data_IF_367620928429
#
_entry.id   IF_367620928429
#
_cell.length_a   1.000
_cell.length_b   1.000
_cell.length_c   1.000
_cell.angle_alpha   90.00
_cell.angle_beta   90.00
_cell.angle_gamma   90.00
#
_symmetry.space_group_name_H-M   'P 1'
#
loop_
_entity.id
_entity.type
_entity.pdbx_description
1 polymer ?
#
# COMPACT_ATOMS: atom_id res chain seq x y z
N UNK A 1 5.08 6.59 -2.91
CA UNK A 1 6.17 6.45 -3.40
C UNK A 1 7.56 6.23 -2.14
N UNK A 2 7.62 7.59 -1.06
CA UNK A 2 8.68 7.13 0.00
C UNK A 2 8.41 6.20 0.39
N UNK A 3 7.95 5.76 0.73
CA UNK A 3 7.49 4.65 1.79
C UNK A 3 7.86 3.26 0.99
N UNK A 4 8.03 2.81 0.12
CA UNK A 4 8.01 2.09 -0.86
C UNK A 4 9.76 2.28 -1.33
N UNK A 5 10.11 3.51 -1.52
CA UNK A 5 12.00 3.70 -1.98
C UNK A 5 12.76 3.27 -0.43
N UNK A 6 12.03 4.23 0.74
CA UNK A 6 12.82 4.12 1.72
C UNK A 6 12.83 2.03 2.49
N UNK A 7 12.20 0.97 1.69
CA UNK A 7 12.06 -0.19 1.84
C UNK A 7 12.86 -0.75 0.98
N UNK A 8 13.05 -0.40 -0.20
CA UNK A 8 13.79 -0.81 -1.17
C UNK A 8 15.08 -0.95 -0.32
N UNK A 9 15.74 0.51 -0.52
CA UNK A 9 16.97 0.73 0.52
C UNK A 9 17.46 0.24 1.41
N UNK A 10 16.74 0.44 2.62
CA UNK A 10 16.80 -0.37 4.45
C UNK A 10 17.10 -1.40 4.27
N UNK A 11 15.98 -1.93 3.34
CA UNK A 11 15.82 -3.71 3.68
C UNK A 11 16.41 -4.54 2.24
N UNK A 12 17.24 -3.94 1.17
CA UNK A 12 17.92 -4.41 0.43
C UNK A 12 17.15 -4.95 -0.66
N UNK A 13 15.75 -5.00 -1.01
CA UNK A 13 14.97 -5.49 -1.91
C UNK A 13 15.43 -5.17 -3.06
N UNK A 14 15.40 -6.60 -3.70
CA UNK A 14 15.22 -6.27 -5.62
C UNK A 14 14.88 -5.62 -6.25
N UNK A 15 13.66 -5.82 -5.61
CA UNK A 15 11.92 -4.71 -6.57
C UNK A 15 10.85 -4.97 -5.48
N UNK A 16 10.17 -3.61 -5.34
CA UNK A 16 8.66 -3.21 -4.74
C UNK A 16 7.70 -3.30 -5.58
N UNK A 17 6.71 -4.02 -5.47
CA UNK A 17 5.92 -4.70 -6.17
C UNK A 17 4.38 -3.61 -5.29
N UNK A 18 3.34 -2.85 -6.05
CA UNK A 18 2.80 -1.90 -5.94
C UNK A 18 1.30 -2.81 -6.45
N UNK A 19 0.38 -3.69 -5.22
CA UNK A 19 -0.62 -4.28 -5.62
C UNK A 19 -1.72 -3.49 -5.55
N UNK A 20 -2.88 -2.65 -6.34
CA UNK A 20 -3.92 -1.77 -5.68
C UNK A 20 -4.95 -3.12 -5.73
N UNK A 21 -5.69 -2.62 -4.41
CA UNK A 21 -7.03 -4.03 -4.20
C UNK A 21 -8.26 -3.35 -5.10
N UNK A 22 -8.84 -4.38 -5.21
CA UNK A 22 -9.92 -4.42 -5.89
C UNK A 22 -10.92 -4.08 -5.24
N UNK A 23 -11.22 -4.81 -4.23
CA UNK A 23 -12.49 -4.46 -3.03
C UNK A 23 -11.31 -4.71 -2.08
N UNK A 24 -10.92 -3.66 -0.73
CA UNK A 24 -10.20 -3.17 0.48
C UNK A 24 -11.02 -3.94 1.73
N UNK A 25 -10.87 -5.49 2.02
CA UNK A 25 -11.61 -5.74 3.18
C UNK A 25 -12.21 -4.56 4.12
N UNK A 26 -11.34 -3.73 4.56
CA UNK A 26 -11.51 -2.96 5.70
C UNK A 26 -12.04 -1.71 5.40
N UNK A 27 -12.27 -1.43 4.24
CA UNK A 27 -12.66 0.35 4.10
C UNK A 27 -13.80 0.21 3.29
N UNK A 28 -14.72 1.03 3.32
CA UNK A 28 -15.91 1.33 2.73
C UNK A 28 -15.79 1.69 1.45
N UNK A 29 -16.09 1.26 0.14
CA UNK A 29 -15.80 1.40 -1.20
C UNK A 29 -16.34 2.81 -1.47
N UNK A 30 -16.92 3.45 -0.91
CA UNK A 30 -18.12 4.58 -1.72
C UNK A 30 -17.46 6.00 -1.66
N UNK A 31 -16.16 6.10 -1.87
CA UNK A 31 -15.63 7.21 -1.94
C UNK A 31 -14.61 7.30 -2.67
N UNK A 32 -14.26 6.02 -3.47
CA UNK A 32 -12.67 5.54 -4.16
C UNK A 32 -13.36 5.42 -6.14
N UNK A 33 -12.14 6.18 -6.66
CA UNK A 33 -12.47 6.28 -7.96
C UNK A 33 -12.08 5.10 -8.72
N UNK A 34 -12.67 3.79 -8.24
CA UNK A 34 -12.55 2.59 -8.80
C UNK A 34 -11.11 1.49 -8.86
N UNK A 35 -11.29 0.62 -8.82
CA UNK A 35 -9.62 0.03 -9.19
C UNK A 35 -8.96 0.20 -10.18
N UNK A 36 -9.45 0.19 -10.94
CA UNK A 36 -9.01 0.36 -12.59
C UNK A 36 -7.90 2.25 -12.56
N UNK A 37 -8.56 3.31 -11.80
CA UNK A 37 -8.42 4.27 -11.73
C UNK A 37 -6.64 4.55 -10.93
N UNK A 38 -6.99 3.40 -9.61
CA UNK A 38 -6.02 2.91 -8.68
C UNK A 38 -4.70 2.78 -9.45
N UNK A 39 -5.16 1.47 -10.23
CA UNK A 39 -3.79 1.07 -10.49
C UNK A 39 -3.13 1.84 -12.16
N UNK A 40 -3.74 2.63 -12.78
CA UNK A 40 -3.15 3.56 -13.85
C UNK A 40 -2.77 4.48 -12.86
N UNK A 41 -2.88 5.30 -11.64
CA UNK A 41 -2.19 6.25 -10.52
C UNK A 41 -1.03 5.57 -10.26
N UNK A 42 -0.53 4.12 -10.10
CA UNK A 42 0.19 3.32 -9.48
C UNK A 42 1.10 3.71 -10.80
N UNK A 43 0.71 3.09 -11.98
CA UNK A 43 1.59 3.23 -13.33
C UNK A 43 2.39 4.24 -13.66
N UNK A 44 1.27 5.37 -13.56
CA UNK A 44 2.29 6.52 -13.45
C UNK A 44 2.93 6.70 -12.58
N UNK A 45 2.78 6.83 -11.02
CA UNK A 45 3.27 6.96 -10.08
C UNK A 45 4.89 5.94 -10.18
N UNK A 46 5.14 5.16 -10.57
CA UNK A 46 6.15 4.47 -10.95
C UNK A 46 6.85 4.49 -12.37
N UNK A 47 6.27 5.66 -13.46
CA UNK A 47 6.64 5.57 -14.42
C UNK A 47 8.30 6.04 -14.71
N UNK A 48 9.34 5.55 -15.76
CA UNK A 48 10.75 6.06 -15.40
C UNK A 48 11.98 5.25 -14.13
N UNK A 49 10.75 4.16 -13.27
CA UNK A 49 11.71 3.41 -12.49
C UNK A 49 11.64 2.10 -12.63
N UNK A 50 11.05 1.44 -13.35
CA UNK A 50 10.30 0.05 -13.95
C UNK A 50 11.04 -0.61 -13.06
N UNK A 51 12.54 -0.79 -13.22
CA UNK A 51 13.37 -1.82 -12.22
C UNK A 51 13.81 -2.01 -11.09
N UNK A 52 13.52 -0.91 -10.39
CA UNK A 52 12.79 -0.66 -8.90
C UNK A 52 11.36 -1.11 -8.87
N UNK A 53 10.74 -0.53 -9.09
CA UNK A 53 8.64 -0.54 -8.95
C UNK A 53 8.29 -1.31 -9.82
N UNK A 54 7.65 -2.33 -9.56
CA UNK A 54 6.48 -3.19 -10.75
C UNK A 54 5.26 -2.58 -10.13
N UNK A 55 3.82 -2.05 -10.92
CA UNK A 55 2.44 -2.42 -11.07
C UNK A 55 2.40 -3.85 -10.90
N UNK A 56 1.61 -4.45 -10.43
CA UNK A 56 0.70 -5.83 -10.58
C UNK A 56 -0.74 -5.42 -10.23
N UNK A 57 -1.67 -6.23 -11.12
CA UNK A 57 -3.46 -6.01 -10.83
C UNK A 57 -4.03 -7.40 -11.03
N UNK A 58 -2.38 -8.40 -9.48
CA UNK A 58 -3.60 -9.05 -9.36
C UNK A 58 -4.70 -9.44 -8.55
N UNK A 59 -5.02 -8.38 -7.43
CA UNK A 59 -6.24 -8.41 -6.82
C UNK A 59 -7.35 -7.61 -7.79
N UNK A 60 -6.70 -6.70 -9.01
CA UNK A 60 -7.80 -6.60 -9.62
C UNK A 60 -8.53 -7.35 -10.72
N UNK A 61 -8.02 -8.04 -11.12
CA UNK A 61 -8.41 -9.59 -12.12
C UNK A 61 -9.02 -10.24 -10.86
N UNK A 62 -8.80 -10.60 -9.55
CA UNK A 62 -10.01 -11.72 -8.49
C UNK A 62 -11.02 -11.26 -8.25
N UNK A 63 -11.84 -11.79 -8.20
CA UNK A 63 -13.43 -11.86 -7.94
C UNK A 63 -13.29 -11.64 -6.18
N UNK A 64 -14.75 -10.98 -5.45
CA UNK A 64 -14.14 -10.62 -4.01
C UNK A 64 -13.62 -10.08 -3.38
N UNK A 65 -13.01 -9.86 -2.20
CA UNK A 65 -12.60 -9.35 -1.41
C UNK A 65 -11.07 -9.48 -1.65
N UNK A 66 -10.14 -8.17 -1.52
CA UNK A 66 -8.55 -8.34 -1.68
C UNK A 66 -8.26 -8.79 -0.39
N UNK A 67 -7.95 -10.29 -0.42
CA UNK A 67 -7.39 -11.04 0.83
C UNK A 67 -5.59 -10.74 0.47
N UNK A 68 -5.11 -10.47 1.66
CA UNK A 68 -3.52 -10.28 1.28
C UNK A 68 -3.26 -11.83 1.30
N UNK A 69 -2.97 -13.15 2.13
CA UNK A 69 -2.87 -14.00 1.64
C UNK A 69 -3.39 -14.83 1.02
N UNK A 70 -4.36 -14.43 -0.22
CA UNK A 70 -4.70 -14.46 -1.67
C UNK A 70 -3.18 -14.38 -2.62
N UNK A 71 -2.60 -13.16 -2.69
CA UNK A 71 -2.19 -12.24 -3.24
C UNK A 71 -0.67 -13.33 -2.91
N UNK A 72 0.04 -13.48 -1.87
CA UNK A 72 0.79 -13.52 -1.35
C UNK A 72 0.98 -15.71 -1.89
N UNK A 73 -0.22 -15.99 -2.19
CA UNK A 73 -0.09 -17.10 -2.88
C UNK A 73 -0.31 -17.24 -4.21
N UNK A 74 -0.66 -16.45 -4.76
CA UNK A 74 -0.43 -15.99 -6.51
C UNK A 74 0.92 -15.77 -6.22
N UNK A 75 1.75 -14.91 -5.73
CA UNK A 75 3.06 -14.42 -5.76
C UNK A 75 4.10 -15.87 -5.12
N UNK A 76 3.65 -16.61 -4.87
CA UNK A 76 4.78 -18.23 -4.42
C UNK A 76 4.90 -19.08 -5.91
N UNK A 77 3.18 -19.32 -5.92
CA UNK A 77 3.32 -19.82 -7.19
C UNK A 77 4.15 -19.34 -8.71
N UNK A 78 3.93 -17.85 -8.42
CA UNK A 78 4.55 -17.35 -9.86
C UNK A 78 5.68 -17.03 -9.87
N UNK A 79 6.35 -16.87 -8.45
CA UNK A 79 7.56 -16.66 -8.06
C UNK A 79 8.34 -17.37 -7.14
N UNK A 80 8.34 -18.77 -7.13
CA UNK A 80 8.60 -19.92 -5.70
C UNK A 80 10.09 -19.74 -5.27
N UNK A 81 10.92 -19.02 -5.84
CA UNK A 81 12.63 -18.55 -5.61
C UNK A 81 12.56 -17.48 -4.76
N UNK A 82 11.58 -16.68 -4.45
CA UNK A 82 11.65 -14.92 -4.54
C UNK A 82 11.42 -15.15 -2.70
N UNK A 83 11.67 -14.51 -2.10
CA UNK A 83 11.87 -14.28 -0.83
C UNK A 83 10.72 -13.10 -0.40
N UNK A 84 9.41 -13.08 -0.02
CA UNK A 84 8.65 -12.07 -0.43
C UNK A 84 8.16 -11.16 0.90
N UNK A 85 8.43 -9.76 1.24
CA UNK A 85 8.42 -8.65 2.18
C UNK A 85 6.99 -8.14 1.70
N UNK A 86 6.06 -8.18 3.52
CA UNK A 86 5.06 -7.48 3.08
C UNK A 86 4.89 -6.02 4.18
N UNK A 87 5.00 -4.69 3.02
CA UNK A 87 5.58 -4.02 3.78
C UNK A 87 3.94 -2.96 4.19
N UNK A 88 4.12 -2.44 5.26
CA UNK A 88 3.47 -2.29 6.31
C UNK A 88 3.68 -0.78 6.69
N UNK A 89 2.16 0.35 6.89
CA UNK A 89 2.44 1.21 8.25
C UNK A 89 2.31 0.55 9.59
N UNK A 90 3.07 1.05 10.20
CA UNK A 90 2.90 0.61 11.67
C UNK A 90 1.59 0.70 12.37
N UNK A 91 0.84 1.58 11.93
CA UNK A 91 -1.12 1.56 12.73
C UNK A 91 -1.62 0.01 11.88
N UNK A 92 -1.28 -0.41 10.81
CA UNK A 92 -1.81 -1.72 9.59
C UNK A 92 -1.68 -2.78 10.29
N UNK A 93 -0.26 -2.26 10.49
CA UNK A 93 0.97 -3.94 11.10
C UNK A 93 0.44 -4.46 12.60
N UNK A 94 -0.24 -3.37 13.26
CA UNK A 94 -0.90 -3.60 14.82
C UNK A 94 -2.10 -3.99 14.70
N UNK A 95 -2.95 -3.93 13.75
CA UNK A 95 -4.21 -4.56 13.17
C UNK A 95 -3.87 -5.85 12.78
N UNK A 96 -2.97 -6.85 12.33
CA UNK A 96 -2.47 -7.75 11.69
C UNK A 96 -2.87 -9.02 11.93
N UNK A 97 -3.32 -9.01 13.78
CA UNK A 97 -3.63 -10.27 14.39
C UNK A 97 -5.74 -10.11 13.83
N UNK A 98 -6.10 -9.50 13.37
CA UNK A 98 -7.44 -9.43 13.24
C UNK A 98 -7.32 -9.55 11.43
N UNK A 99 -6.41 -9.92 10.84
CA UNK A 99 -6.54 -10.08 9.67
C UNK A 99 -6.65 -11.70 9.48
N UNK A 100 -7.65 -11.57 7.63
CA UNK A 100 -7.77 -13.12 7.50
C UNK A 100 -6.77 -14.11 7.29
N UNK A 101 -6.54 -14.87 7.83
CA UNK A 101 -5.75 -15.94 8.27
C UNK A 101 -4.25 -15.61 8.36
N UNK A 102 -4.06 -14.61 9.12
CA UNK A 102 -3.06 -13.97 9.80
C UNK A 102 -1.59 -14.48 9.73
N UNK A 103 -1.99 -15.54 10.69
CA UNK A 103 -0.79 -16.91 10.32
C UNK A 103 -0.50 -17.95 9.04
N UNK A 104 -0.97 -17.40 8.41
CA UNK A 104 -0.49 -17.70 6.67
C UNK A 104 -0.12 -16.65 5.84
N UNK A 105 -0.83 -15.81 6.40
CA UNK A 105 0.36 -14.30 5.70
C UNK A 105 1.67 -13.79 6.39
N UNK A 106 1.74 -14.24 7.76
CA UNK A 106 3.59 -14.44 8.16
C UNK A 106 3.94 -15.23 7.84
N UNK A 107 3.70 -16.62 7.43
CA UNK A 107 4.25 -17.71 7.33
C UNK A 107 4.68 -17.63 5.83
N UNK A 108 4.36 -16.51 5.02
CA UNK A 108 4.44 -16.61 3.57
C UNK A 108 5.23 -15.16 3.30
N UNK A 109 5.23 -14.36 3.71
CA UNK A 109 6.19 -12.79 3.69
C UNK A 109 6.37 -12.68 5.10
N UNK A 110 7.89 -12.27 5.36
CA UNK A 110 8.33 -11.30 6.56
C UNK A 110 7.33 -9.88 6.28
N UNK A 111 7.00 -9.69 7.52
CA UNK A 111 6.44 -8.60 7.84
C UNK A 111 7.12 -7.05 7.79
N UNK A 112 7.47 -6.29 6.90
CA UNK A 112 8.15 -5.32 6.92
C UNK A 112 7.64 -3.71 7.53
N UNK A 113 7.74 -3.44 8.80
CA UNK A 113 6.68 -1.84 9.11
C UNK A 113 7.91 -1.03 8.96
N UNK A 114 6.85 0.14 8.55
CA UNK A 114 7.33 1.66 8.20
C UNK A 114 7.24 2.23 9.33
N UNK A 115 8.08 2.57 10.19
CA UNK A 115 8.00 3.48 11.23
C UNK A 115 7.57 4.97 11.26
N UNK A 116 6.72 4.88 11.94
CA UNK A 116 6.44 6.85 11.71
C UNK A 116 6.50 7.29 13.15
N UNK A 117 6.83 8.49 13.19
CA UNK A 117 6.32 9.51 14.22
C UNK A 117 5.08 9.40 15.16
N UNK A 118 5.25 9.14 16.36
CA UNK A 118 3.86 8.74 17.18
C UNK A 118 3.54 7.08 17.52
N UNK A 119 3.95 6.55 16.47
CA UNK A 119 3.48 5.08 16.60
C UNK A 119 4.85 4.41 17.57
N UNK A 120 4.53 3.53 18.38
CA UNK A 120 4.79 2.77 19.40
C UNK A 120 5.52 1.44 18.82
N UNK A 121 6.36 1.36 18.79
CA UNK A 121 7.15 0.44 17.91
C UNK A 121 6.87 -1.42 18.82
N UNK A 122 6.86 -0.79 20.21
CA UNK A 122 6.41 -1.87 21.37
C UNK A 122 5.27 -2.71 21.09
N UNK A 123 4.29 -1.53 20.88
CA UNK A 123 2.94 -2.19 20.79
C UNK A 123 2.87 -2.62 19.07
N UNK A 124 3.62 -2.41 18.46
CA UNK A 124 3.58 -3.24 17.16
C UNK A 124 4.48 -4.47 17.34
N UNK A 125 4.92 -4.75 17.59
CA UNK A 125 6.26 -5.94 18.19
C UNK A 125 4.86 -7.15 18.91
N UNK A 126 3.94 -6.47 19.76
CA UNK A 126 3.21 -7.35 20.76
C UNK A 126 1.77 -7.67 19.40
N UNK A 127 1.55 -6.73 18.63
CA UNK A 127 0.80 -6.95 17.73
C UNK A 127 0.95 -8.61 17.00
N UNK A 128 2.24 -8.65 16.23
CA UNK A 128 3.29 -8.87 15.54
C UNK A 128 3.27 -10.96 16.45
N UNK A 129 4.07 -10.83 18.00
CA UNK A 129 4.16 -11.39 18.83
C UNK A 129 2.31 -12.46 19.08
N UNK A 130 1.48 -12.28 18.95
CA UNK A 130 0.27 -13.01 18.72
C UNK A 130 -0.36 -13.96 17.55
N UNK A 131 0.50 -13.76 16.78
CA UNK A 131 0.42 -13.85 15.38
C UNK A 131 1.46 -15.51 15.26
N UNK A 132 1.25 -16.22 15.55
CA UNK A 132 2.51 -17.57 15.32
C UNK A 132 3.09 -17.30 14.01
N UNK A 133 4.43 -16.94 14.31
CA UNK A 133 5.43 -16.57 13.09
C UNK A 133 5.52 -15.05 13.23
N UNK A 134 4.79 -14.69 13.58
CA UNK A 134 5.12 -12.55 13.00
C UNK A 134 6.06 -12.01 14.27
N UNK A 135 6.96 -12.75 15.02
CA UNK A 135 7.80 -12.63 15.75
C UNK A 135 9.06 -11.96 14.65
N UNK A 136 9.02 -12.43 13.58
CA UNK A 136 10.91 -12.39 12.65
C UNK A 136 10.04 -10.78 11.80
N UNK A 137 9.71 -9.79 12.28
CA UNK A 137 8.52 -8.62 11.37
C UNK A 137 10.55 -7.71 11.76
N UNK A 138 10.29 -7.06 10.43
CA UNK A 138 11.32 -5.96 10.43
C UNK A 138 10.74 -4.96 10.74
N UNK A 139 11.85 -3.71 10.74
CA UNK A 139 11.67 -2.32 11.13
C UNK A 139 12.26 -1.32 10.28
N UNK A 140 11.85 -0.34 9.64
CA UNK A 140 12.65 0.58 8.48
C UNK A 140 12.46 2.38 8.74
N UNK A 141 12.89 3.10 8.79
CA UNK A 141 12.79 4.22 9.39
C UNK A 141 11.73 5.15 7.72
N UNK A 142 11.33 5.85 8.10
CA UNK A 142 10.43 6.65 7.15
C UNK A 142 10.75 8.09 7.37
N UNK A 143 10.90 8.89 6.75
CA UNK A 143 11.20 10.76 6.81
C UNK A 143 9.94 11.30 7.24
N UNK A 144 9.87 11.97 7.76
CA UNK A 144 8.26 12.54 8.44
C UNK A 144 7.83 13.78 7.24
N UNK A 145 6.84 13.13 7.02
CA UNK A 145 6.02 13.24 5.97
C UNK A 145 4.31 13.79 6.36
N UNK A 146 4.21 15.17 6.67
CA UNK A 146 3.12 15.83 6.49
C UNK A 146 1.98 15.34 5.31
N UNK A 147 2.27 14.69 4.28
CA UNK A 147 1.46 14.45 3.49
C UNK A 147 0.95 13.30 3.31
N UNK A 148 -0.70 12.99 3.44
CA UNK A 148 -1.30 11.76 3.12
C UNK A 148 -2.51 12.50 2.19
N UNK A 149 -3.06 11.16 2.01
CA UNK A 149 -4.11 11.07 1.05
C UNK A 149 -5.13 11.43 1.10
N UNK A 150 -5.43 11.61 2.71
CA UNK A 150 -7.07 12.23 2.94
C UNK A 150 -6.89 13.92 2.62
N UNK A 151 -5.60 14.13 2.92
CA UNK A 151 -5.36 15.48 3.05
C UNK A 151 -5.28 16.02 1.33
N UNK A 152 -4.36 14.98 0.18
CA UNK A 152 -4.67 15.19 -1.26
C UNK A 152 -5.93 15.36 -1.35
N UNK A 153 -7.22 14.23 -1.11
CA UNK A 153 -8.39 13.95 -1.47
C UNK A 153 -9.29 15.76 -1.47
N UNK A 154 -8.92 15.80 0.24
CA UNK A 154 -9.70 17.18 0.53
C UNK A 154 -9.02 18.22 -0.45
N UNK A 155 -7.64 18.50 -0.49
CA UNK A 155 -7.64 19.62 -1.82
C UNK A 155 -8.09 19.82 -3.15
N UNK A 156 -8.32 18.30 -3.49
CA UNK A 156 -8.58 17.98 -5.26
C UNK A 156 -10.00 18.48 -4.82
N UNK A 157 -11.08 18.23 -3.86
CA UNK A 157 -12.40 18.52 -4.12
C UNK A 157 -12.87 20.07 -3.80
N UNK A 158 -11.52 20.57 -3.10
CA UNK A 158 -11.18 22.03 -2.57
C UNK A 158 -10.55 22.83 -3.35
N UNK A 159 -10.72 22.19 -4.96
CA UNK A 159 -9.69 22.74 -6.17
C UNK A 159 -8.62 23.01 -5.52
N UNK A 160 -7.90 23.62 -4.64
CA UNK A 160 -6.68 23.67 -4.07
C UNK A 160 -5.83 22.96 -5.25
N UNK A 161 -4.47 23.45 -5.27
CA UNK A 161 -3.10 22.86 -5.79
C UNK A 161 -2.60 21.74 -5.31
N UNK A 162 -2.69 20.56 -5.40
CA UNK A 162 -1.74 19.76 -5.39
C UNK A 162 -0.25 19.45 -5.77
N UNK A 163 0.01 20.55 -6.83
CA UNK A 163 1.43 20.37 -7.18
C UNK A 163 2.47 19.98 -6.46
N UNK A 164 3.56 19.82 -6.75
CA UNK A 164 4.75 19.45 -5.30
C UNK A 164 4.18 18.41 -4.59
N UNK A 165 2.77 17.62 -4.61
CA UNK A 165 2.79 17.23 -3.08
C UNK A 165 2.69 15.57 -3.63
N UNK A 166 2.41 15.69 -5.14
CA UNK A 166 2.07 14.44 -5.64
C UNK A 166 3.00 14.14 -7.01
N UNK A 167 3.30 13.29 -7.39
CA UNK A 167 3.73 13.09 -9.66
C UNK A 167 2.96 14.11 -10.32
N UNK A 168 3.41 14.97 -10.82
CA UNK A 168 2.76 15.77 -11.70
C UNK A 168 2.19 14.76 -12.62
N UNK A 169 2.11 13.38 -13.11
CA UNK A 169 0.96 12.62 -13.87
C UNK A 169 0.43 11.95 -13.50
N UNK A 170 0.45 11.93 -12.02
CA UNK A 170 -0.83 11.15 -11.33
C UNK A 170 -1.67 12.35 -11.24
N UNK A 171 -1.30 13.67 -10.51
CA UNK A 171 -1.78 14.91 -10.76
C UNK A 171 -2.81 15.55 -11.82
N UNK A 172 -1.98 15.18 -13.06
CA UNK A 172 -2.71 15.16 -14.62
C UNK A 172 -3.71 14.54 -14.54
N UNK A 173 -3.36 13.23 -14.32
CA UNK A 173 -4.50 12.16 -14.25
C UNK A 173 -6.05 12.26 -13.71
N UNK A 174 -5.86 12.72 -12.49
CA UNK A 174 -6.28 13.07 -11.35
C UNK A 174 -7.64 13.74 -12.16
N UNK A 175 -7.31 15.37 -12.38
CA UNK A 175 -7.60 16.48 -13.38
C UNK A 175 -8.26 15.80 -14.56
N UNK A 176 -7.87 15.35 -15.45
CA UNK A 176 -8.31 15.49 -16.50
C UNK A 176 -9.73 14.13 -16.68
N UNK A 177 -9.50 13.08 -15.21
CA UNK A 177 -10.75 12.48 -15.23
C UNK A 177 -11.76 12.90 -14.03
N UNK A 178 -11.42 13.70 -13.38
CA UNK A 178 -12.23 15.02 -12.32
C UNK A 178 -12.48 14.02 -11.29
N UNK A 179 -11.31 13.25 -11.25
CA UNK A 179 -11.35 12.12 -10.12
C UNK A 179 -11.02 13.01 -8.39
N UNK A 180 -12.22 12.50 -7.43
CA UNK A 180 -11.95 12.97 -6.00
C UNK A 180 -12.84 14.19 -5.97
N UNK A 181 -13.56 14.75 -6.74
CA UNK A 181 -14.17 15.98 -6.87
C UNK A 181 -15.54 15.93 -7.02
N UNK A 182 -16.35 15.81 -5.00
CA UNK A 182 -17.44 15.80 -4.75
C UNK A 182 -18.58 16.08 -5.93
N UNK A 183 -19.95 14.64 -5.81
CA UNK A 183 -20.93 15.39 -6.93
C UNK A 183 -21.35 16.83 -6.32
N UNK A 184 -21.27 17.29 -7.96
CA UNK A 184 -21.98 18.81 -8.11
C UNK A 184 -23.06 18.07 -7.55
N UNK A 185 -23.80 18.54 -6.37
CA UNK A 185 -25.50 18.59 -5.98
C UNK A 185 -25.44 19.45 -7.08
N UNK A 186 -26.62 19.11 -7.99
CA UNK A 186 -27.22 20.14 -8.98
C UNK A 186 -28.77 19.83 -8.56
#
# INVERSE_FOLDING_TARGET
MVCAQEAYIQLGLSRVMLVPARIPPHKPVDEEPGASHRLEMCRLATRGDEERFEVADLEIRREGPSYTVDTLEELHSSKPDSELFLILGADIAAGLPDWHQAERVVSQATVAVAERPGTSREAVMRALEQVPGGETGRFFDMPEIGISSTMLRQRVRASLSTRYLMPDAVREYIDHHQLYRGSSET
#
